data_IF_905374712348
#
_entry.id   IF_905374712348
#
_cell.length_a   1.000
_cell.length_b   1.000
_cell.length_c   1.000
_cell.angle_alpha   90.00
_cell.angle_beta   90.00
_cell.angle_gamma   90.00
#
_symmetry.space_group_name_H-M   'P 1'
#
loop_
_entity.id
_entity.type
_entity.pdbx_description
1 polymer ?
#
# COMPACT_ATOMS: atom_id res chain seq x y z
N UNK A 1 -37.59 -69.25 -9.36
CA UNK A 1 -36.66 -67.66 -8.25
C UNK A 1 -35.51 -67.14 -8.70
N UNK A 2 -35.93 -66.14 -9.71
CA UNK A 2 -36.06 -64.75 -9.44
C UNK A 2 -35.09 -63.94 -8.24
N UNK A 3 -34.53 -62.65 -8.62
CA UNK A 3 -34.25 -61.60 -9.32
C UNK A 3 -32.93 -61.35 -9.37
N UNK A 4 -32.61 -60.32 -10.20
CA UNK A 4 -32.26 -58.69 -10.07
C UNK A 4 -31.11 -58.79 -11.16
N UNK A 5 -31.51 -58.09 -11.99
CA UNK A 5 -31.53 -56.31 -13.18
C UNK A 5 -30.04 -56.03 -12.94
N UNK A 6 -29.49 -55.44 -14.20
CA UNK A 6 -28.82 -54.48 -14.41
C UNK A 6 -29.30 -53.55 -15.34
N UNK A 7 -29.79 -52.42 -15.30
CA UNK A 7 -30.54 -51.45 -16.37
C UNK A 7 -28.79 -50.30 -16.88
N UNK A 8 -29.33 -50.30 -18.09
CA UNK A 8 -28.21 -49.35 -18.39
C UNK A 8 -28.68 -48.15 -18.98
N UNK A 9 -28.35 -46.99 -18.58
CA UNK A 9 -28.50 -46.02 -18.99
C UNK A 9 -27.80 -45.57 -19.68
N UNK A 10 -28.23 -44.89 -21.15
CA UNK A 10 -27.39 -43.73 -22.25
C UNK A 10 -28.02 -42.99 -22.62
N UNK A 11 -27.41 -41.82 -22.46
CA UNK A 11 -27.87 -40.74 -23.05
C UNK A 11 -26.42 -39.45 -23.44
N UNK A 12 -26.95 -39.12 -24.48
CA UNK A 12 -26.23 -38.80 -25.58
C UNK A 12 -25.91 -36.77 -25.45
N UNK A 13 -24.87 -36.34 -25.32
CA UNK A 13 -24.51 -34.64 -25.16
C UNK A 13 -24.59 -34.41 -26.92
N UNK A 14 -25.97 -33.81 -27.09
CA UNK A 14 -26.18 -32.38 -28.42
C UNK A 14 -25.81 -30.74 -27.74
N UNK A 15 -24.61 -30.41 -29.10
CA UNK A 15 -23.77 -29.24 -28.55
C UNK A 15 -24.68 -28.67 -29.80
N UNK A 16 -25.18 -27.16 -29.22
CA UNK A 16 -25.34 -25.55 -30.01
C UNK A 16 -24.13 -24.85 -29.93
N UNK A 17 -24.35 -24.04 -31.47
CA UNK A 17 -23.02 -23.33 -31.96
C UNK A 17 -22.28 -22.14 -31.97
N UNK A 18 -21.22 -21.55 -31.96
CA UNK A 18 -20.89 -20.29 -32.05
C UNK A 18 -21.63 -19.28 -32.79
N UNK A 19 -21.77 -18.38 -32.47
CA UNK A 19 -22.31 -16.84 -33.13
C UNK A 19 -21.41 -15.33 -32.88
N UNK A 20 -20.49 -15.61 -33.38
CA UNK A 20 -19.99 -14.10 -34.16
C UNK A 20 -20.09 -12.73 -32.99
N UNK A 21 -19.00 -12.19 -33.70
CA UNK A 21 -17.86 -10.92 -33.37
C UNK A 21 -19.24 -9.69 -33.46
N UNK A 22 -19.01 -8.68 -32.70
CA UNK A 22 -19.20 -7.08 -33.85
C UNK A 22 -18.81 -5.82 -32.60
N UNK A 23 -17.77 -5.56 -33.36
CA UNK A 23 -16.70 -4.36 -33.10
C UNK A 23 -18.04 -3.12 -32.57
N UNK A 24 -17.96 -2.95 -31.54
CA UNK A 24 -18.72 -1.38 -31.20
C UNK A 24 -17.40 -0.34 -30.50
N UNK A 25 -17.67 0.41 -31.09
CA UNK A 25 -16.31 1.67 -31.40
C UNK A 25 -17.15 3.50 -30.79
N UNK A 26 -16.91 3.70 -29.40
CA UNK A 26 -17.12 4.91 -28.93
C UNK A 26 -16.90 4.53 -27.75
N UNK A 27 -16.28 6.35 -26.73
CA UNK A 27 -15.69 6.84 -27.20
C UNK A 27 -15.34 8.12 -25.90
N UNK A 28 -14.09 8.39 -25.70
CA UNK A 28 -13.49 8.99 -24.09
C UNK A 28 -14.23 10.07 -24.10
N UNK A 29 -14.02 10.58 -22.51
CA UNK A 29 -14.69 11.93 -22.43
C UNK A 29 -13.66 12.76 -21.84
N UNK A 30 -13.65 14.23 -22.33
CA UNK A 30 -12.72 14.99 -22.66
C UNK A 30 -12.30 15.80 -21.31
N UNK A 31 -11.49 16.12 -20.47
CA UNK A 31 -10.65 16.92 -19.56
C UNK A 31 -11.60 17.87 -19.17
N UNK A 32 -11.55 18.14 -17.88
CA UNK A 32 -12.54 18.98 -17.02
C UNK A 32 -11.22 21.09 -17.69
N UNK A 33 -12.39 21.64 -18.21
CA UNK A 33 -11.32 23.05 -18.41
C UNK A 33 -10.61 23.37 -16.97
N UNK A 34 -9.29 24.09 -16.78
CA UNK A 34 -9.22 25.14 -15.85
C UNK A 34 -9.25 26.27 -16.36
N UNK A 35 -9.72 27.13 -15.31
CA UNK A 35 -9.92 28.56 -15.71
C UNK A 35 -9.01 29.20 -14.13
N UNK A 36 -8.02 29.98 -14.84
CA UNK A 36 -7.09 30.42 -14.09
C UNK A 36 -7.18 31.84 -13.45
N UNK A 37 -7.69 32.94 -12.32
CA UNK A 37 -7.63 34.08 -11.99
C UNK A 37 -6.52 34.86 -12.37
N UNK A 38 -6.63 36.25 -13.39
CA UNK A 38 -5.31 36.94 -13.99
C UNK A 38 -5.46 38.14 -12.38
N UNK A 39 -4.07 38.14 -11.76
CA UNK A 39 -3.77 39.20 -10.79
C UNK A 39 -3.13 40.56 -11.70
N UNK A 40 -3.27 41.95 -11.09
CA UNK A 40 -2.68 42.84 -11.06
C UNK A 40 -1.71 43.25 -10.19
N UNK A 41 -0.74 43.89 -10.68
CA UNK A 41 0.49 44.53 -9.87
C UNK A 41 0.06 45.46 -8.66
N UNK A 42 0.76 45.39 -7.48
CA UNK A 42 1.50 46.19 -6.69
C UNK A 42 1.72 48.27 -6.42
N UNK A 43 1.00 48.67 -6.38
CA UNK A 43 1.94 50.23 -6.18
C UNK A 43 2.30 50.34 -5.04
N UNK A 44 3.45 51.05 -5.62
CA UNK A 44 4.56 52.17 -4.92
C UNK A 44 4.33 53.30 -4.74
N UNK A 45 4.04 53.50 -3.94
CA UNK A 45 4.23 55.44 -3.79
C UNK A 45 4.71 55.98 -2.50
N UNK A 46 5.81 55.99 -2.27
CA UNK A 46 6.46 56.75 -1.52
C UNK A 46 6.41 58.83 -1.32
N UNK A 47 5.68 58.96 -0.39
CA UNK A 47 5.82 60.67 0.12
C UNK A 47 6.15 60.56 1.77
N UNK A 48 7.36 61.02 2.14
CA UNK A 48 8.08 62.36 2.04
C UNK A 48 7.16 63.24 3.09
N UNK A 49 8.04 63.33 4.32
CA UNK A 49 7.62 64.21 5.77
C UNK A 49 9.16 65.16 5.56
N UNK A 50 8.80 66.67 5.43
CA UNK A 50 9.95 67.51 5.71
C UNK A 50 10.14 67.94 7.11
N UNK A 51 11.01 67.43 7.82
CA UNK A 51 11.62 68.12 9.26
C UNK A 51 12.10 69.46 8.62
N UNK A 52 11.26 70.64 9.68
CA UNK A 52 12.43 71.03 9.33
C UNK A 52 12.27 71.82 11.20
N UNK A 53 13.86 71.94 11.41
CA UNK A 53 14.57 72.71 12.34
C UNK A 53 14.10 74.12 12.80
N UNK A 54 13.97 74.51 13.74
CA UNK A 54 13.58 76.24 14.12
C UNK A 54 15.26 76.69 14.51
N UNK A 55 14.95 78.16 13.73
CA UNK A 55 16.29 78.99 14.06
C UNK A 55 15.96 80.18 15.06
N UNK A 56 16.76 80.71 15.78
CA UNK A 56 17.18 81.99 16.73
C UNK A 56 16.50 82.99 16.57
N UNK A 57 15.93 83.49 17.56
CA UNK A 57 15.51 85.08 17.68
C UNK A 57 16.55 85.34 18.90
N UNK A 58 17.51 86.83 18.76
CA UNK A 58 17.67 87.62 20.09
C UNK A 58 17.52 89.04 19.50
N UNK A 59 16.31 89.71 20.32
CA UNK A 59 16.56 91.52 19.78
C UNK A 59 15.80 91.82 21.67
N UNK A 60 16.91 91.72 22.69
CA UNK A 60 16.19 92.89 23.53
C UNK A 60 16.75 94.33 23.64
N UNK A 61 16.75 95.34 24.60
CA UNK A 61 16.55 95.41 25.94
C UNK A 61 15.96 96.79 26.55
N UNK A 62 15.58 97.18 27.31
CA UNK A 62 15.52 96.76 28.97
C UNK A 62 14.33 97.71 29.48
N UNK A 63 13.30 97.24 30.47
CA UNK A 63 12.15 98.19 31.36
C UNK A 63 12.75 97.89 32.66
N UNK A 64 13.63 98.52 33.55
CA UNK A 64 13.56 97.83 35.34
C UNK A 64 12.32 98.61 35.66
N UNK A 65 11.57 98.11 36.77
CA UNK A 65 12.38 98.05 38.53
C UNK A 65 11.83 96.87 39.03
N UNK A 66 12.56 96.49 40.15
CA UNK A 66 12.33 95.06 40.68
C UNK A 66 11.84 95.28 42.18
N UNK A 67 10.83 93.80 42.08
CA UNK A 67 10.40 93.68 43.36
C UNK A 67 10.60 92.21 44.13
N UNK A 68 11.56 91.97 45.17
CA UNK A 68 12.14 90.57 45.49
C UNK A 68 10.85 90.04 46.39
N UNK A 69 10.79 88.73 46.46
CA UNK A 69 10.44 87.54 46.95
C UNK A 69 11.04 85.93 46.24
N UNK A 70 12.37 85.79 47.23
CA UNK A 70 12.77 84.33 46.87
C UNK A 70 11.86 83.83 48.20
N UNK A 71 12.78 82.46 48.53
CA UNK A 71 12.68 81.13 47.98
C UNK A 71 11.85 79.78 48.19
N UNK A 72 11.80 78.66 47.89
CA UNK A 72 11.66 77.67 48.13
C UNK A 72 11.92 76.57 47.53
N UNK A 73 12.74 75.39 48.14
CA UNK A 73 13.36 74.46 47.50
C UNK A 73 12.78 73.33 46.31
N UNK A 74 13.62 73.27 45.22
CA UNK A 74 12.94 71.60 44.62
C UNK A 74 13.44 70.81 44.65
N UNK A 75 12.81 69.54 44.84
CA UNK A 75 13.97 68.16 44.68
C UNK A 75 14.16 67.77 43.68
N UNK A 76 15.82 66.53 44.16
CA UNK A 76 16.10 66.19 42.79
C UNK A 76 14.94 64.60 42.26
N UNK A 77 15.22 65.39 41.16
CA UNK A 77 14.61 63.95 39.59
C UNK A 77 15.61 63.07 39.82
N UNK A 78 15.50 61.91 39.88
CA UNK A 78 16.20 60.74 39.42
C UNK A 78 15.64 60.36 37.91
N UNK A 79 16.47 59.64 37.13
CA UNK A 79 15.90 59.49 35.66
C UNK A 79 14.51 58.41 35.58
N UNK A 80 14.00 58.67 34.84
CA UNK A 80 12.40 58.44 34.74
C UNK A 80 12.50 56.66 34.37
N UNK A 81 11.59 55.80 34.58
CA UNK A 81 11.74 54.77 33.96
C UNK A 81 11.81 54.61 32.85
N UNK A 82 12.55 54.08 32.34
CA UNK A 82 12.67 53.51 30.39
C UNK A 82 11.33 52.81 30.77
N UNK A 83 9.94 53.69 29.99
CA UNK A 83 8.84 52.96 29.30
C UNK A 83 9.01 52.20 28.38
N UNK A 84 9.47 50.72 28.67
CA UNK A 84 9.19 49.73 27.90
C UNK A 84 7.89 49.74 27.02
N UNK A 85 7.63 50.41 25.80
CA UNK A 85 6.61 50.15 25.04
C UNK A 85 6.14 49.45 24.28
N UNK A 86 6.01 48.31 25.34
CA UNK A 86 5.24 47.36 24.37
C UNK A 86 4.17 47.44 23.56
N UNK A 87 4.53 47.97 22.87
CA UNK A 87 3.06 47.58 21.71
C UNK A 87 2.13 46.93 21.66
N UNK A 88 0.87 47.04 22.11
CA UNK A 88 -0.13 46.01 22.40
C UNK A 88 -0.27 45.33 20.91
N UNK A 89 -0.10 45.76 20.19
CA UNK A 89 -0.35 44.52 18.58
C UNK A 89 0.97 43.75 18.40
N UNK A 90 1.59 43.66 19.85
CA UNK A 90 2.45 42.06 19.25
C UNK A 90 2.22 41.14 19.61
N UNK A 91 1.15 41.03 21.20
CA UNK A 91 1.33 40.08 22.08
C UNK A 91 -0.27 39.24 21.27
N UNK A 92 -1.19 40.33 20.35
CA UNK A 92 -2.06 39.84 19.77
C UNK A 92 -1.59 38.47 18.74
N UNK A 93 -1.03 39.18 17.88
CA UNK A 93 0.26 38.16 16.38
C UNK A 93 0.40 36.92 17.27
N UNK A 94 1.24 37.50 18.54
CA UNK A 94 2.14 36.55 19.06
C UNK A 94 1.47 35.50 19.10
N UNK A 95 0.03 35.24 20.41
CA UNK A 95 -0.64 34.47 20.45
C UNK A 95 -1.61 33.86 19.21
N UNK A 96 -1.91 34.50 18.13
CA UNK A 96 -2.42 34.16 17.06
C UNK A 96 -1.34 33.21 16.52
N UNK A 97 -0.18 33.42 16.29
CA UNK A 97 0.67 32.60 15.96
C UNK A 97 0.81 31.01 16.45
N UNK A 98 1.35 31.18 17.62
CA UNK A 98 1.10 30.33 18.81
C UNK A 98 0.27 29.18 18.37
N UNK A 99 -1.33 29.53 18.75
CA UNK A 99 -2.62 28.86 18.60
C UNK A 99 -2.48 28.12 17.25
N UNK A 100 -2.53 29.16 16.08
CA UNK A 100 -1.91 28.39 14.65
C UNK A 100 -1.17 27.15 14.57
N UNK A 101 0.02 27.89 15.28
CA UNK A 101 1.29 26.23 15.06
C UNK A 101 0.97 25.08 16.19
N UNK A 102 0.45 25.50 17.13
CA UNK A 102 -0.54 24.46 18.35
C UNK A 102 -1.90 23.70 16.89
N UNK A 103 -2.77 24.03 16.94
CA UNK A 103 -3.69 23.51 15.54
C UNK A 103 -3.06 22.79 14.55
N UNK A 104 -1.77 23.35 14.00
CA UNK A 104 -1.35 22.64 12.57
C UNK A 104 -0.55 21.53 13.40
N UNK A 105 -0.20 21.75 14.76
CA UNK A 105 0.91 20.43 15.48
C UNK A 105 -0.27 19.08 15.88
N UNK A 106 -1.50 19.68 16.13
CA UNK A 106 -2.32 18.71 16.33
C UNK A 106 -2.85 18.25 15.22
N UNK A 107 -3.23 19.04 14.17
CA UNK A 107 -3.61 18.16 13.19
C UNK A 107 -2.57 16.90 12.49
N UNK A 108 -1.41 17.73 12.30
CA UNK A 108 0.16 17.24 11.93
C UNK A 108 0.19 15.51 12.88
N UNK A 109 0.22 15.52 14.10
CA UNK A 109 0.55 14.66 14.64
C UNK A 109 -0.95 13.46 14.60
N UNK A 110 -2.38 14.17 14.58
CA UNK A 110 -3.48 12.94 14.70
C UNK A 110 -3.41 12.80 12.93
N UNK A 111 -3.33 13.15 12.27
CA UNK A 111 -2.71 12.70 10.49
C UNK A 111 -1.70 11.92 10.85
N UNK A 112 -0.71 11.90 12.04
CA UNK A 112 0.27 10.93 11.69
C UNK A 112 0.16 9.59 11.85
N UNK A 113 -0.53 9.66 13.79
CA UNK A 113 -1.36 8.62 14.17
C UNK A 113 -2.36 7.81 13.51
N UNK A 114 -2.97 8.65 12.60
CA UNK A 114 -4.00 7.74 11.82
C UNK A 114 -3.36 7.20 10.62
N UNK A 115 -2.49 7.76 10.11
CA UNK A 115 -1.88 7.16 9.05
C UNK A 115 -0.54 5.78 9.55
N UNK A 116 -0.11 5.71 10.17
CA UNK A 116 0.45 5.03 11.65
C UNK A 116 -0.88 3.26 11.59
N UNK A 117 -1.88 4.14 12.05
CA UNK A 117 -2.85 2.93 12.52
C UNK A 117 -3.88 2.34 11.12
N UNK A 118 -3.92 2.97 10.37
CA UNK A 118 -4.46 2.59 8.72
C UNK A 118 -2.98 2.21 7.59
N UNK A 119 -2.21 1.79 8.15
CA UNK A 119 -0.75 1.39 7.47
C UNK A 119 -1.25 -0.40 7.86
N UNK A 120 -1.94 -0.80 6.40
CA UNK A 120 -1.79 -2.24 7.07
C UNK A 120 -0.76 -3.00 7.11
N UNK A 121 -1.15 -3.90 7.96
CA UNK A 121 0.57 -5.05 8.20
C UNK A 121 0.09 -6.24 6.72
N UNK A 122 1.15 -6.78 6.20
CA UNK A 122 0.82 -7.39 4.94
C UNK A 122 0.55 -8.75 5.58
N UNK A 123 -0.44 -9.30 4.65
CA UNK A 123 -0.95 -10.86 4.95
C UNK A 123 -0.20 -11.89 5.06
N UNK A 124 -0.13 -12.52 5.80
CA UNK A 124 1.57 -13.80 5.53
C UNK A 124 1.00 -14.98 5.22
N UNK A 125 1.63 -15.49 4.16
CA UNK A 125 1.02 -16.71 3.67
C UNK A 125 2.16 -17.87 3.70
N UNK A 126 1.62 -19.04 3.88
CA UNK A 126 2.81 -20.26 4.36
C UNK A 126 1.69 -21.53 3.36
N UNK A 127 2.76 -22.23 2.75
CA UNK A 127 2.78 -23.34 2.23
C UNK A 127 2.52 -24.41 3.45
N UNK A 128 1.29 -25.16 3.67
CA UNK A 128 0.87 -26.41 4.64
C UNK A 128 1.32 -27.36 4.04
N UNK A 129 0.98 -27.70 2.50
CA UNK A 129 0.98 -28.92 2.22
C UNK A 129 1.41 -28.46 0.60
N UNK A 130 2.04 -29.23 -0.14
CA UNK A 130 2.35 -29.52 -1.15
C UNK A 130 2.92 -30.24 -1.95
N UNK A 131 1.76 -30.99 -3.19
CA UNK A 131 1.95 -32.73 -3.23
C UNK A 131 1.40 -32.25 -4.98
N UNK A 132 1.75 -34.13 -5.80
CA UNK A 132 2.14 -33.31 -6.69
C UNK A 132 1.55 -35.16 -7.18
N UNK A 133 0.49 -35.26 -8.17
CA UNK A 133 -0.09 -36.75 -8.79
C UNK A 133 0.28 -36.43 -10.22
N UNK A 134 0.33 -37.91 -10.49
CA UNK A 134 0.49 -38.01 -11.88
C UNK A 134 1.81 -37.20 -12.43
N UNK A 135 2.84 -37.12 -12.20
CA UNK A 135 3.80 -36.03 -12.71
C UNK A 135 4.71 -36.97 -13.29
N UNK A 136 4.51 -36.71 -14.76
CA UNK A 136 5.15 -37.20 -15.49
C UNK A 136 6.56 -36.26 -16.26
N UNK A 137 7.74 -36.36 -16.41
CA UNK A 137 8.42 -35.38 -17.39
C UNK A 137 9.17 -35.98 -18.55
N UNK A 138 8.66 -37.32 -18.91
CA UNK A 138 9.00 -37.96 -20.27
C UNK A 138 7.86 -38.51 -20.95
N UNK A 139 7.16 -39.04 -22.22
CA UNK A 139 7.52 -37.69 -22.75
C UNK A 139 7.05 -36.25 -22.85
N UNK A 140 5.83 -35.81 -22.01
CA UNK A 140 5.79 -34.52 -22.14
C UNK A 140 5.44 -34.64 -20.54
N UNK A 141 5.55 -33.24 -20.30
CA UNK A 141 5.45 -32.91 -18.46
C UNK A 141 3.53 -32.62 -18.24
N UNK A 142 3.53 -33.57 -17.20
CA UNK A 142 1.80 -33.50 -16.61
C UNK A 142 2.21 -33.64 -15.37
N UNK A 143 1.33 -33.16 -14.48
CA UNK A 143 1.15 -33.03 -13.08
C UNK A 143 0.14 -32.69 -12.71
N UNK A 144 -0.87 -33.27 -11.44
CA UNK A 144 -2.17 -32.65 -10.72
C UNK A 144 -1.30 -32.02 -9.83
N UNK A 145 -1.71 -31.15 -9.37
CA UNK A 145 -0.87 -30.54 -7.83
C UNK A 145 -2.32 -30.00 -7.18
N UNK A 146 -1.70 -30.13 -5.75
CA UNK A 146 -2.57 -30.39 -4.61
C UNK A 146 -1.68 -29.31 -3.93
N UNK A 147 -2.44 -28.18 -3.17
CA UNK A 147 -1.28 -27.05 -2.36
C UNK A 147 -2.45 -26.91 -1.41
N UNK A 148 -1.86 -27.00 -0.55
CA UNK A 148 -2.37 -25.88 0.53
C UNK A 148 -1.99 -25.27 1.21
N UNK A 149 -2.40 -23.62 0.96
CA UNK A 149 -1.91 -22.41 1.60
C UNK A 149 -2.57 -21.68 2.64
N UNK A 150 -2.20 -21.56 3.81
CA UNK A 150 -2.45 -20.65 4.76
C UNK A 150 -2.45 -19.30 4.73
N UNK A 151 -3.36 -18.87 4.93
CA UNK A 151 -3.48 -16.99 4.93
C UNK A 151 -3.65 -16.50 6.34
N UNK A 152 -2.52 -15.86 6.92
CA UNK A 152 -3.04 -14.99 7.89
C UNK A 152 -3.28 -13.32 8.14
N UNK A 153 -4.19 -13.07 8.51
CA UNK A 153 -4.40 -11.27 8.40
C UNK A 153 -3.66 -11.01 9.70
N UNK A 154 -2.40 -10.63 10.25
CA UNK A 154 -2.08 -10.02 11.17
C UNK A 154 -3.10 -8.86 11.50
N UNK A 155 -3.68 -8.09 10.98
CA UNK A 155 -3.96 -6.39 11.33
C UNK A 155 -5.19 -6.92 12.14
N UNK A 156 -5.30 -6.13 13.50
CA UNK A 156 -6.09 -6.35 14.59
C UNK A 156 -7.43 -5.24 14.18
N UNK A 157 -7.03 -4.21 13.43
CA UNK A 157 -8.20 -3.45 13.02
C UNK A 157 -9.01 -3.33 11.39
N UNK A 158 -7.96 -3.69 10.73
CA UNK A 158 -8.35 -4.08 9.52
C UNK A 158 -8.77 -5.36 9.00
N UNK A 159 -10.02 -5.47 8.35
CA UNK A 159 -10.15 -6.71 7.80
C UNK A 159 -9.66 -6.89 5.93
N UNK A 160 -9.19 -7.60 5.86
CA UNK A 160 -8.60 -7.99 4.63
C UNK A 160 -9.33 -8.80 3.61
N UNK A 161 -10.02 -8.37 2.27
CA UNK A 161 -10.28 -8.60 1.43
C UNK A 161 -9.45 -9.22 -0.17
N UNK A 162 -9.59 -10.05 -0.34
CA UNK A 162 -8.28 -10.70 -1.34
C UNK A 162 -9.56 -10.65 -2.45
N UNK A 163 -8.85 -10.14 -4.19
CA UNK A 163 -9.82 -10.93 -5.07
C UNK A 163 -9.45 -12.37 -5.53
N UNK A 164 -10.04 -12.69 -6.31
CA UNK A 164 -9.27 -14.33 -7.25
C UNK A 164 -7.57 -14.34 -6.85
N UNK A 165 -7.05 -15.68 -7.07
CA UNK A 165 -5.73 -15.28 -6.97
C UNK A 165 -5.52 -16.25 -8.01
N UNK A 166 -4.23 -15.87 -8.22
CA UNK A 166 -3.37 -16.72 -9.58
C UNK A 166 -2.30 -17.57 -8.67
N UNK A 167 -2.38 -18.71 -8.85
CA UNK A 167 -1.27 -19.82 -8.44
C UNK A 167 -0.50 -20.33 -9.36
N UNK A 168 0.45 -19.60 -9.76
CA UNK A 168 1.50 -20.14 -10.24
C UNK A 168 2.87 -21.06 -10.00
N UNK A 169 2.64 -22.36 -10.54
CA UNK A 169 3.84 -23.15 -9.76
C UNK A 169 4.83 -23.15 -10.95
N UNK A 170 6.18 -22.81 -10.48
CA UNK A 170 7.37 -23.02 -11.32
C UNK A 170 8.50 -23.40 -11.18
N UNK A 171 9.39 -24.30 -11.93
CA UNK A 171 10.49 -25.15 -11.73
C UNK A 171 11.61 -23.58 -12.11
N UNK A 172 12.43 -23.00 -11.48
CA UNK A 172 13.43 -22.16 -11.51
C UNK A 172 12.92 -20.70 -12.13
N UNK A 173 13.02 -20.28 -13.44
CA UNK A 173 12.37 -19.20 -14.15
C UNK A 173 10.89 -19.67 -14.97
N UNK A 174 11.01 -20.62 -15.23
CA UNK A 174 9.68 -21.16 -15.89
C UNK A 174 8.56 -22.06 -15.01
N UNK A 175 7.29 -21.44 -15.86
CA UNK A 175 6.00 -21.85 -14.83
C UNK A 175 5.55 -23.19 -16.05
N UNK A 176 5.11 -23.73 -14.86
CA UNK A 176 4.70 -25.38 -15.23
C UNK A 176 3.37 -25.46 -15.05
N UNK A 177 2.58 -24.95 -14.29
CA UNK A 177 1.15 -24.72 -13.73
C UNK A 177 0.48 -23.31 -13.45
N UNK A 178 -0.51 -22.69 -13.92
CA UNK A 178 -1.35 -21.88 -13.99
C UNK A 178 -2.41 -22.65 -13.06
N UNK A 179 -2.96 -21.77 -12.00
CA UNK A 179 -3.81 -22.81 -11.18
C UNK A 179 -4.88 -21.27 -10.45
N UNK A 180 -5.97 -21.22 -10.09
CA UNK A 180 -6.77 -20.29 -9.76
C UNK A 180 -7.56 -20.78 -8.56
N UNK A 181 -7.75 -19.73 -7.30
CA UNK A 181 -8.54 -19.77 -6.01
C UNK A 181 -9.75 -18.67 -6.03
N UNK A 182 -10.79 -18.88 -5.34
CA UNK A 182 -11.60 -18.18 -5.41
C UNK A 182 -11.06 -16.82 -4.68
N UNK A 183 -11.50 -15.65 -4.32
CA UNK A 183 -11.09 -14.45 -3.19
C UNK A 183 -12.42 -14.95 -2.41
N UNK A 184 -11.41 -14.14 -1.18
CA UNK A 184 -12.35 -14.60 0.12
C UNK A 184 -11.73 -12.57 0.89
N UNK A 185 -12.59 -13.00 2.21
CA UNK A 185 -12.59 -11.71 3.36
C UNK A 185 -11.88 -12.99 4.42
N UNK A 186 -10.83 -11.78 5.09
CA UNK A 186 -10.23 -12.48 6.45
C UNK A 186 -10.36 -11.70 7.57
N UNK A 187 -10.90 -11.64 8.46
CA UNK A 187 -11.28 -10.81 9.83
C UNK A 187 -9.93 -10.35 10.17
N UNK A 188 -9.87 -9.35 11.08
CA UNK A 188 -8.71 -9.36 11.85
C UNK A 188 -8.43 -10.63 12.66
N UNK A 189 -6.85 -10.75 12.52
CA UNK A 189 -6.10 -11.72 13.50
C UNK A 189 -7.26 -13.15 13.06
N UNK A 190 -7.23 -13.30 12.06
CA UNK A 190 -7.73 -14.44 11.76
C UNK A 190 -6.93 -15.20 10.25
N UNK A 191 -7.16 -16.59 10.51
CA UNK A 191 -6.52 -17.09 9.24
C UNK A 191 -7.12 -18.04 8.39
N UNK A 192 -7.06 -18.36 6.98
CA UNK A 192 -7.90 -19.09 6.50
C UNK A 192 -6.97 -19.94 5.75
N UNK A 193 -7.16 -21.65 5.59
CA UNK A 193 -6.44 -22.62 4.76
C UNK A 193 -6.95 -22.54 3.59
N UNK A 194 -6.59 -22.40 2.27
CA UNK A 194 -6.93 -22.34 0.86
C UNK A 194 -6.26 -23.62 0.06
N UNK A 195 -7.29 -24.42 -0.43
CA UNK A 195 -6.43 -25.50 -1.24
C UNK A 195 -7.03 -24.92 -2.67
N UNK A 196 -5.84 -25.13 -3.42
CA UNK A 196 -5.33 -25.34 -4.85
C UNK A 196 -5.08 -26.05 -5.30
N UNK A 197 -6.13 -27.07 -6.37
CA UNK A 197 -5.82 -27.70 -7.24
C UNK A 197 -5.39 -27.60 -8.36
N UNK A 198 -4.42 -27.83 -9.48
CA UNK A 198 -3.89 -27.54 -10.08
C UNK A 198 -3.31 -28.65 -11.56
N UNK A 199 -3.71 -28.28 -13.15
CA UNK A 199 -3.02 -29.14 -13.80
C UNK A 199 -1.52 -28.97 -14.47
N UNK A 200 -0.67 -29.21 -14.50
CA UNK A 200 0.39 -28.90 -15.44
C UNK A 200 0.05 -29.98 -16.71
N UNK A 201 -0.53 -28.84 -17.96
CA UNK A 201 -0.64 -29.52 -19.25
C UNK A 201 0.39 -29.15 -20.23
N UNK A 202 0.40 -29.75 -21.18
CA UNK A 202 1.62 -29.15 -22.56
C UNK A 202 1.04 -27.82 -22.67
N UNK A 203 0.08 -27.64 -22.72
CA UNK A 203 -0.36 -25.69 -23.04
C UNK A 203 0.51 -24.89 -22.67
N UNK A 204 0.71 -25.14 -20.90
CA UNK A 204 2.27 -24.20 -19.60
C UNK A 204 3.13 -24.81 -20.38
N UNK A 205 3.79 -26.41 -20.93
CA UNK A 205 5.28 -26.49 -21.34
C UNK A 205 5.81 -25.69 -22.01
N UNK A 206 4.58 -24.98 -23.02
CA UNK A 206 5.55 -23.84 -24.05
C UNK A 206 5.57 -22.64 -23.42
N UNK A 207 5.98 -22.40 -22.15
CA UNK A 207 6.40 -21.49 -21.05
C UNK A 207 7.52 -21.52 -20.49
N UNK A 208 7.84 -23.08 -20.86
CA UNK A 208 9.03 -23.38 -20.41
C UNK A 208 10.57 -23.87 -21.37
N UNK A 209 11.49 -22.86 -20.91
CA UNK A 209 12.47 -23.24 -22.40
C UNK A 209 12.80 -24.49 -21.98
N UNK A 210 13.18 -25.02 -23.36
CA UNK A 210 13.93 -26.78 -23.25
C UNK A 210 14.99 -26.96 -22.13
N UNK A 211 16.17 -26.12 -22.37
CA UNK A 211 17.12 -26.20 -21.50
C UNK A 211 16.55 -26.54 -19.34
N UNK A 212 15.80 -25.80 -19.35
CA UNK A 212 15.02 -25.73 -17.88
C UNK A 212 14.32 -27.21 -17.80
N UNK A 213 13.69 -27.96 -19.20
CA UNK A 213 12.92 -28.96 -19.44
C UNK A 213 14.00 -30.27 -18.99
N UNK A 214 15.19 -29.80 -19.34
CA UNK A 214 16.63 -30.70 -19.48
C UNK A 214 16.61 -30.63 -18.44
N UNK A 215 17.18 -29.80 -17.34
CA UNK A 215 17.26 -29.77 -15.96
C UNK A 215 16.27 -30.17 -15.01
N UNK A 216 15.36 -30.02 -15.46
CA UNK A 216 13.82 -30.78 -14.53
C UNK A 216 13.95 -32.09 -14.68
N UNK A 217 14.09 -32.62 -15.65
CA UNK A 217 14.29 -33.87 -16.28
C UNK A 217 15.80 -34.66 -15.35
N UNK A 218 16.79 -33.90 -14.95
CA UNK A 218 17.59 -34.25 -14.67
C UNK A 218 17.69 -34.46 -13.05
N UNK A 219 16.85 -32.99 -12.79
CA UNK A 219 16.75 -33.30 -11.15
C UNK A 219 15.91 -34.27 -10.63
N UNK A 220 14.84 -34.51 -11.87
CA UNK A 220 14.03 -35.14 -11.07
C UNK A 220 14.27 -36.71 -11.29
N UNK A 221 15.33 -36.99 -11.88
CA UNK A 221 15.92 -38.62 -11.52
C UNK A 221 16.68 -38.29 -10.76
N UNK A 222 16.93 -37.26 -9.87
CA UNK A 222 17.56 -37.40 -8.38
C UNK A 222 17.01 -38.27 -6.99
N UNK A 223 15.38 -38.01 -7.40
CA UNK A 223 14.29 -38.63 -7.01
C UNK A 223 13.47 -37.14 -5.98
N UNK A 224 14.22 -35.93 -6.17
CA UNK A 224 13.25 -34.84 -5.68
C UNK A 224 13.36 -33.48 -6.65
N UNK A 225 12.39 -32.84 -6.64
CA UNK A 225 12.65 -31.54 -7.09
C UNK A 225 12.18 -30.55 -6.35
N UNK A 226 12.79 -29.65 -6.56
CA UNK A 226 12.31 -27.99 -6.15
C UNK A 226 12.23 -27.27 -6.64
N UNK A 227 10.47 -26.71 -6.20
CA UNK A 227 9.81 -26.20 -6.79
C UNK A 227 9.61 -24.16 -5.81
N UNK A 228 8.76 -23.24 -7.09
CA UNK A 228 8.54 -22.21 -6.62
C UNK A 228 7.03 -21.97 -6.99
N UNK A 229 6.51 -21.76 -5.68
CA UNK A 229 5.03 -21.36 -5.73
C UNK A 229 4.79 -19.40 -5.44
N UNK A 230 4.56 -19.25 -6.81
CA UNK A 230 3.56 -18.03 -6.86
C UNK A 230 2.36 -17.55 -6.82
N UNK A 231 1.58 -16.73 -5.15
CA UNK A 231 0.40 -16.30 -5.47
C UNK A 231 0.46 -14.73 -5.52
N UNK A 232 -0.46 -14.31 -6.63
CA UNK A 232 -0.81 -13.28 -6.80
C UNK A 232 -2.24 -12.50 -6.45
N UNK A 233 -2.84 -12.17 -5.64
CA UNK A 233 -3.62 -11.28 -5.43
C UNK A 233 -3.75 -9.75 -5.50
N UNK A 234 -4.87 -9.12 -5.54
CA UNK A 234 -5.28 -7.66 -5.51
C UNK A 234 -6.09 -7.58 -4.69
N UNK A 235 -5.71 -6.89 -3.40
CA UNK A 235 -6.50 -6.84 -1.92
C UNK A 235 -6.23 -5.56 -1.80
N UNK A 236 -7.31 -5.44 -0.63
CA UNK A 236 -7.87 -4.36 -0.03
C UNK A 236 -8.22 -4.61 1.32
N UNK A 237 -7.85 -3.63 2.21
CA UNK A 237 -7.88 -3.43 3.58
C UNK A 237 -9.20 -2.36 3.77
N UNK A 238 -9.61 -2.78 4.74
CA UNK A 238 -10.95 -1.60 5.69
C UNK A 238 -11.13 -1.83 6.86
N UNK A 239 -11.40 -0.45 7.60
CA UNK A 239 -11.66 -0.37 8.72
C UNK A 239 -12.93 0.78 8.67
N UNK A 240 -14.43 -0.16 9.34
CA UNK A 240 -15.59 0.83 9.09
C UNK A 240 -15.64 1.09 7.85
N UNK A 241 -15.57 2.79 7.86
CA UNK A 241 -15.93 3.32 6.50
C UNK A 241 -14.42 3.96 5.76
N UNK A 242 -13.51 3.62 6.26
CA UNK A 242 -12.14 3.81 5.39
C UNK A 242 -11.91 2.51 4.75
N UNK A 243 -10.95 2.71 3.81
CA UNK A 243 -10.44 1.81 3.29
C UNK A 243 -9.54 1.89 2.46
N UNK A 244 -7.78 1.57 2.46
CA UNK A 244 -6.90 1.33 1.90
C UNK A 244 -7.20 1.49 0.15
N UNK A 245 -6.02 2.21 -0.38
CA UNK A 245 -5.81 1.55 -1.51
C UNK A 245 -5.83 0.21 -2.19
N UNK A 246 -6.15 -0.51 -3.28
CA UNK A 246 -5.94 -1.51 -3.51
C UNK A 246 -4.56 -2.04 -4.18
N UNK A 247 -3.88 -2.82 -3.62
CA UNK A 247 -2.80 -3.24 -3.84
C UNK A 247 -2.53 -4.59 -4.40
N UNK A 248 -1.59 -4.80 -5.56
CA UNK A 248 -1.33 -6.35 -6.38
C UNK A 248 -0.04 -6.91 -4.73
N UNK A 249 -0.65 -7.75 -4.19
CA UNK A 249 0.52 -8.73 -3.14
C UNK A 249 0.76 -9.88 -4.29
N UNK A 250 2.15 -10.41 -4.28
CA UNK A 250 2.76 -11.59 -5.00
C UNK A 250 3.25 -11.97 -4.04
N UNK A 251 2.83 -13.32 -3.35
CA UNK A 251 3.75 -14.26 -2.29
C UNK A 251 4.83 -15.25 -3.15
N UNK A 252 5.54 -15.26 -2.99
CA UNK A 252 6.81 -16.07 -3.44
C UNK A 252 7.23 -17.36 -2.26
N UNK A 253 6.89 -17.94 -2.44
CA UNK A 253 7.53 -19.48 -1.24
C UNK A 253 8.48 -20.26 -2.22
N UNK A 254 9.89 -20.51 -1.85
CA UNK A 254 10.73 -20.74 -2.57
C UNK A 254 10.84 -21.65 -2.23
N UNK A 255 11.53 -22.89 -2.49
CA UNK A 255 12.37 -23.97 -1.65
C UNK A 255 11.41 -25.18 -1.44
N UNK A 256 10.22 -25.30 -1.76
CA UNK A 256 9.82 -26.30 -1.73
C UNK A 256 9.66 -27.47 -2.82
N UNK A 257 10.42 -28.41 -1.94
CA UNK A 257 11.56 -29.32 -2.76
C UNK A 257 10.45 -30.79 -2.12
N UNK A 258 9.93 -31.10 -3.41
CA UNK A 258 9.09 -32.54 -3.80
C UNK A 258 9.81 -33.48 -3.29
N UNK A 259 9.74 -34.66 -3.06
CA UNK A 259 10.49 -35.77 -2.37
C UNK A 259 9.57 -37.03 -3.36
N UNK A 260 9.97 -37.63 -4.28
CA UNK A 260 9.28 -38.78 -5.42
C UNK A 260 10.00 -40.24 -4.94
N UNK A 261 9.21 -41.21 -4.15
CA UNK A 261 9.45 -42.81 -3.06
C UNK A 261 10.57 -43.23 -4.14
N UNK A 262 10.57 -43.42 -5.46
CA UNK A 262 11.56 -43.97 -6.27
C UNK A 262 12.04 -43.27 -7.80
N UNK A 263 12.14 -43.74 -8.64
CA UNK A 263 12.28 -42.72 -9.81
C UNK A 263 11.19 -43.21 -10.21
N UNK A 264 10.51 -44.31 -10.66
CA UNK A 264 9.31 -44.53 -10.95
C UNK A 264 8.11 -44.28 -10.66
N UNK A 265 8.11 -43.22 -9.00
CA UNK A 265 6.84 -42.75 -8.55
C UNK A 265 6.35 -41.15 -9.36
N UNK A 266 4.87 -41.23 -9.13
CA UNK A 266 4.50 -40.42 -10.07
C UNK A 266 3.94 -39.46 -8.75
N UNK A 267 3.78 -40.40 -7.74
CA UNK A 267 3.42 -38.90 -6.83
C UNK A 267 4.25 -38.36 -5.73
N UNK A 268 4.95 -37.01 -5.80
CA UNK A 268 5.49 -36.69 -4.73
C UNK A 268 4.60 -35.55 -3.70
N UNK A 269 5.38 -35.66 -2.48
CA UNK A 269 4.84 -34.60 -1.80
C UNK A 269 6.23 -34.09 -0.94
N UNK A 270 5.87 -32.72 -0.82
CA UNK A 270 7.10 -31.84 -0.10
C UNK A 270 7.43 -32.17 0.98
N UNK A 271 8.91 -31.86 1.24
CA UNK A 271 9.97 -32.49 2.31
C UNK A 271 10.03 -31.04 3.05
N UNK A 272 8.33 -30.68 4.12
CA UNK A 272 8.90 -29.55 4.89
C UNK A 272 9.03 -29.81 6.02
N UNK A 273 9.22 -31.29 7.11
CA UNK A 273 9.62 -31.82 8.12
C UNK A 273 8.45 -31.55 9.12
N UNK A 274 7.17 -31.16 8.58
CA UNK A 274 6.57 -30.80 9.79
C UNK A 274 5.87 -29.37 9.65
N UNK A 275 7.12 -28.74 9.09
CA UNK A 275 6.65 -26.98 9.57
C UNK A 275 6.10 -26.59 7.99
N UNK A 276 5.22 -25.54 7.89
CA UNK A 276 5.13 -25.05 7.00
C UNK A 276 6.00 -23.87 6.40
N UNK A 277 6.05 -23.90 5.11
CA UNK A 277 7.06 -23.14 4.54
C UNK A 277 6.26 -21.28 4.38
N UNK A 278 7.13 -20.47 5.00
CA UNK A 278 6.89 -18.97 4.48
C UNK A 278 7.31 -18.72 3.61
N UNK A 279 6.67 -17.52 2.76
CA UNK A 279 6.47 -17.16 1.46
C UNK A 279 6.62 -15.34 2.02
N UNK A 280 8.03 -15.18 1.13
CA UNK A 280 8.37 -13.77 0.88
C UNK A 280 7.48 -12.37 0.06
N UNK A 281 6.43 -11.95 0.62
CA UNK A 281 6.11 -10.83 -0.02
C UNK A 281 6.49 -9.94 -0.92
N UNK A 282 5.74 -9.42 -1.79
CA UNK A 282 6.27 -8.06 -2.91
C UNK A 282 4.95 -7.91 -3.00
N UNK A 283 5.02 -6.51 -3.23
CA UNK A 283 4.33 -5.57 -3.62
C UNK A 283 4.28 -4.45 -5.22
#
# INVERSE_FOLDING_TARGET
MASSNQEKGNSQTESPPLTNQSSEQHTDPPPPTTTHPTHPPPHPMYYQNPHTYPQYPPGYPPGYPPGYHYPQNAPYYGPPPTYQTSSPGTRFIRSFILCFMMILTFFFLSSLVLALMLRPELPVYKVVSFNVNNFTTTPTLAGQWDTKISIDNPNDKLVAYFSNFKVDVAYKDGVMAINHAPGFVLNTNDHMDVNVAGLSNQGNVNLLEKTTMDDLVKERSTGSVTFTLRVSSVNMFKSGSISTRTEEIVAICEGLKVVFQNNNATTGTMDNRGKPADCQLYI
#
